data_IF_721661266125
#
_entry.id   IF_721661266125
#
_cell.length_a   1.000
_cell.length_b   1.000
_cell.length_c   1.000
_cell.angle_alpha   90.00
_cell.angle_beta   90.00
_cell.angle_gamma   90.00
#
_symmetry.space_group_name_H-M   'P 1'
#
loop_
_entity.id
_entity.type
_entity.pdbx_description
1 polymer ?
#
# COMPACT_ATOMS: atom_id res chain seq x y z
N UNK A 1 1.23 8.32 -25.91
CA UNK A 1 1.26 9.05 -24.84
C UNK A 1 1.28 8.11 -23.72
N UNK A 2 1.95 7.42 -22.75
CA UNK A 2 1.18 6.57 -21.86
C UNK A 2 0.15 7.84 -20.58
N UNK A 3 -1.16 7.27 -20.61
CA UNK A 3 -2.05 8.10 -20.00
C UNK A 3 -2.03 7.54 -18.23
N UNK A 4 -1.33 8.24 -17.33
CA UNK A 4 -1.86 7.72 -15.98
C UNK A 4 -2.85 8.91 -15.39
N UNK A 5 -4.23 7.73 -15.07
CA UNK A 5 -5.22 7.74 -13.76
C UNK A 5 -4.75 7.55 -13.00
N UNK A 6 -5.35 8.36 -11.58
CA UNK A 6 -5.75 7.77 -10.45
C UNK A 6 -7.43 7.40 -10.34
N UNK A 7 -7.62 6.10 -9.79
CA UNK A 7 -8.69 5.60 -10.34
C UNK A 7 -9.42 5.42 -8.28
N UNK A 8 -8.46 5.29 -7.41
CA UNK A 8 -9.11 5.24 -6.21
C UNK A 8 -8.18 5.50 -5.28
N UNK A 9 -8.21 6.28 -4.03
CA UNK A 9 -7.61 6.41 -2.76
C UNK A 9 -8.17 6.41 -1.56
N UNK A 10 -7.19 6.13 -0.67
CA UNK A 10 -7.87 5.37 0.70
C UNK A 10 -7.10 5.82 1.71
N UNK A 11 -7.34 6.56 2.77
CA UNK A 11 -6.14 6.91 3.57
C UNK A 11 -7.11 6.24 5.30
N UNK A 12 -6.70 5.93 6.21
CA UNK A 12 -6.81 5.42 7.52
C UNK A 12 -5.88 6.57 8.70
N UNK A 13 -6.75 7.49 9.78
CA UNK A 13 -6.36 7.94 10.92
C UNK A 13 -5.73 6.52 11.33
N UNK A 14 -4.23 7.04 12.08
CA UNK A 14 -3.42 6.17 12.78
C UNK A 14 -4.28 6.01 14.05
N UNK A 15 -4.16 4.80 14.74
CA UNK A 15 -5.31 4.42 15.63
C UNK A 15 -4.73 5.40 17.09
N UNK A 16 -5.36 5.53 18.17
CA UNK A 16 -5.19 6.20 19.39
C UNK A 16 -4.17 5.05 20.28
N UNK A 17 -4.37 4.04 20.38
CA UNK A 17 -2.89 2.97 20.59
C UNK A 17 -1.84 3.23 19.90
N UNK A 18 -0.83 3.44 20.67
CA UNK A 18 0.78 3.58 19.97
C UNK A 18 1.08 2.51 19.99
N UNK A 19 1.26 2.64 18.20
CA UNK A 19 1.99 1.45 17.83
C UNK A 19 3.24 2.18 16.88
N UNK A 20 4.12 0.77 16.68
CA UNK A 20 5.69 1.48 16.19
C UNK A 20 5.20 1.66 14.44
N UNK A 21 5.86 2.62 14.01
CA UNK A 21 5.70 3.01 12.73
C UNK A 21 5.84 1.63 11.48
N UNK A 22 6.91 0.92 11.52
CA UNK A 22 6.69 -0.39 11.04
C UNK A 22 4.98 -0.96 11.22
N UNK A 23 4.61 -1.14 12.17
CA UNK A 23 3.34 -1.29 12.11
C UNK A 23 2.21 -1.06 11.19
N UNK A 24 2.38 0.49 11.44
CA UNK A 24 1.41 1.62 10.55
C UNK A 24 1.63 1.37 8.93
N UNK A 25 2.92 1.07 8.45
CA UNK A 25 3.02 1.14 7.97
C UNK A 25 2.39 -0.27 6.91
N UNK A 26 2.22 -1.49 7.80
CA UNK A 26 2.05 -2.67 7.35
C UNK A 26 0.33 -2.31 6.98
N UNK A 27 0.14 -1.64 8.26
CA UNK A 27 -1.14 -1.20 8.25
C UNK A 27 -2.05 -0.83 7.02
N UNK A 28 -0.76 0.07 6.50
CA UNK A 28 -1.39 0.58 5.08
C UNK A 28 -1.21 0.13 3.92
N UNK A 29 -0.39 -1.15 4.03
CA UNK A 29 0.07 -2.16 2.96
C UNK A 29 -1.48 -3.12 2.93
N UNK A 30 -1.80 -3.62 3.94
CA UNK A 30 -3.20 -4.38 4.41
C UNK A 30 -4.12 -3.36 4.03
N UNK A 31 -4.56 -1.97 4.32
CA UNK A 31 -5.27 -1.06 4.00
C UNK A 31 -5.28 -1.27 1.77
N UNK A 32 -4.65 -1.20 1.11
CA UNK A 32 -4.28 -0.91 0.16
C UNK A 32 -4.43 -2.65 -0.48
N UNK A 33 -4.13 -3.08 -0.17
CA UNK A 33 -4.57 -4.66 -0.70
C UNK A 33 -6.24 -5.49 -0.39
N UNK A 34 -6.86 -4.24 0.57
CA UNK A 34 -8.40 -4.43 1.02
C UNK A 34 -9.13 -3.74 -0.29
N UNK A 35 -8.40 -2.59 -0.44
CA UNK A 35 -9.27 -1.64 -1.59
C UNK A 35 -9.12 -2.19 -2.94
N UNK A 36 -7.63 -2.89 -3.47
CA UNK A 36 -7.84 -3.38 -4.43
C UNK A 36 -8.63 -4.57 -4.41
N UNK A 37 -8.66 -5.54 -3.72
CA UNK A 37 -9.86 -6.43 -3.73
C UNK A 37 -11.30 -6.31 -4.17
N UNK A 38 -11.40 -5.20 -3.47
CA UNK A 38 -13.12 -4.57 -3.51
C UNK A 38 -13.40 -4.17 -4.81
N UNK A 39 -12.01 -3.29 -5.72
CA UNK A 39 -12.43 -2.82 -6.78
C UNK A 39 -12.35 -3.78 -7.95
N UNK A 40 -10.90 -4.58 -8.02
CA UNK A 40 -11.42 -5.84 -8.99
C UNK A 40 -12.21 -6.61 -8.82
N UNK A 41 -12.75 -6.82 -7.61
CA UNK A 41 -14.31 -7.56 -7.76
C UNK A 41 -15.48 -7.40 -8.09
N UNK A 42 -15.34 -5.55 -8.45
CA UNK A 42 -16.14 -5.13 -9.27
C UNK A 42 -16.69 -5.18 -10.17
N UNK A 43 -17.69 -5.15 -10.68
CA UNK A 43 -18.33 -5.87 -12.21
C UNK A 43 -17.52 -4.58 -13.33
N UNK A 44 -17.47 -3.60 -12.88
CA UNK A 44 -17.47 -2.08 -13.75
C UNK A 44 -15.84 -2.45 -14.50
N UNK A 45 -14.90 -2.88 -13.48
CA UNK A 45 -13.21 -3.72 -13.43
C UNK A 45 -13.05 -4.28 -14.57
N UNK A 46 -12.29 -3.93 -15.35
CA UNK A 46 -11.86 -5.18 -16.83
C UNK A 46 -10.45 -4.91 -16.74
N UNK A 47 -9.69 -4.89 -15.43
CA UNK A 47 -8.97 -5.29 -14.76
C UNK A 47 -8.21 -6.20 -14.57
N UNK A 48 -9.15 -7.43 -14.85
CA UNK A 48 -8.91 -8.84 -14.37
C UNK A 48 -7.60 -9.70 -15.25
N UNK A 49 -6.97 -9.48 -16.08
CA UNK A 49 -5.68 -9.79 -16.78
C UNK A 49 -4.35 -8.39 -16.50
N UNK A 50 -4.60 -7.58 -16.04
CA UNK A 50 -3.47 -7.32 -16.33
C UNK A 50 -2.53 -7.43 -15.08
N UNK A 51 -0.98 -6.93 -15.53
CA UNK A 51 0.01 -7.12 -14.10
C UNK A 51 -0.38 -6.15 -12.59
N UNK A 52 -0.60 -6.51 -11.74
CA UNK A 52 -0.55 -5.68 -10.53
C UNK A 52 0.51 -5.60 -9.79
N UNK A 53 1.65 -4.11 -9.97
CA UNK A 53 2.53 -3.82 -9.39
C UNK A 53 2.48 -2.93 -7.82
N UNK A 54 2.66 -3.32 -6.60
CA UNK A 54 2.34 -2.30 -5.34
C UNK A 54 3.79 -1.73 -5.45
N UNK A 55 4.02 -0.95 -4.47
CA UNK A 55 5.16 0.02 -3.91
C UNK A 55 4.77 0.57 -2.17
N UNK A 56 5.94 0.45 -1.96
CA UNK A 56 5.85 0.81 -0.44
C UNK A 56 7.76 1.38 -0.39
N UNK A 57 7.68 2.58 0.78
CA UNK A 57 8.90 2.76 1.20
C UNK A 57 9.01 2.61 2.53
N UNK A 58 8.78 1.09 2.99
CA UNK A 58 8.96 0.51 3.94
C UNK A 58 9.66 -0.20 3.73
N UNK A 59 11.38 -0.55 3.73
CA UNK A 59 12.10 -1.32 3.70
C UNK A 59 11.83 -2.77 4.83
N UNK A 60 11.64 -2.77 6.00
CA UNK A 60 10.89 -3.77 6.94
C UNK A 60 9.26 -4.60 6.83
N UNK A 61 8.41 -3.66 5.95
CA UNK A 61 7.36 -4.13 5.36
C UNK A 61 8.15 -5.28 4.71
N UNK A 62 8.87 -4.75 3.27
CA UNK A 62 9.13 -5.65 2.36
C UNK A 62 9.71 -6.57 2.94
N UNK A 63 10.57 -6.97 3.83
CA UNK A 63 11.19 -7.78 4.49
C UNK A 63 10.29 -8.85 5.34
N UNK A 64 9.24 -8.46 5.59
CA UNK A 64 8.38 -9.01 6.17
C UNK A 64 7.45 -10.01 5.37
N UNK A 65 7.22 -9.45 4.00
CA UNK A 65 6.64 -9.75 2.93
C UNK A 65 7.72 -11.01 1.75
N UNK A 66 8.86 -10.66 2.40
CA UNK A 66 9.29 -11.50 1.36
C UNK A 66 9.62 -13.40 2.16
N UNK A 67 9.18 -13.41 3.14
CA UNK A 67 9.46 -14.26 3.83
C UNK A 67 7.94 -14.79 4.44
N UNK A 68 7.91 -16.27 4.75
CA UNK A 68 7.22 -16.85 5.32
C UNK A 68 6.22 -16.19 6.59
N UNK A 69 5.00 -16.09 6.52
CA UNK A 69 4.31 -15.45 7.72
C UNK A 69 4.41 -16.22 9.05
N UNK A 70 4.80 -16.97 9.51
CA UNK A 70 5.31 -18.60 10.52
C UNK A 70 6.49 -17.76 11.31
N UNK A 71 7.40 -16.98 10.55
CA UNK A 71 8.16 -16.13 11.49
C UNK A 71 7.86 -15.18 12.28
N UNK A 72 7.14 -14.63 11.62
CA UNK A 72 6.92 -13.60 12.53
C UNK A 72 5.51 -13.56 13.69
N UNK A 73 5.95 -12.62 14.49
CA UNK A 73 4.92 -12.83 15.50
C UNK A 73 3.53 -12.50 14.75
N UNK A 74 2.36 -12.83 15.67
CA UNK A 74 1.08 -12.79 15.31
C UNK A 74 0.52 -11.73 14.54
N UNK A 75 0.66 -10.34 15.37
CA UNK A 75 0.51 -9.31 14.96
C UNK A 75 0.46 -9.24 13.32
N UNK A 76 2.11 -8.88 12.86
CA UNK A 76 2.86 -9.34 11.59
C UNK A 76 2.24 -10.37 10.18
N UNK A 77 3.05 -11.70 11.33
CA UNK A 77 2.21 -12.66 10.42
C UNK A 77 0.79 -12.72 10.08
N UNK A 78 -0.21 -12.21 10.58
CA UNK A 78 -1.98 -12.36 10.36
C UNK A 78 -1.87 -11.38 9.06
N UNK A 79 -1.38 -9.96 9.11
CA UNK A 79 -1.09 -9.37 7.98
C UNK A 79 -0.81 -10.03 6.53
N UNK A 80 0.72 -10.19 7.26
CA UNK A 80 1.20 -10.68 5.93
C UNK A 80 0.78 -11.77 5.07
N UNK A 81 0.10 -12.95 5.68
CA UNK A 81 -0.77 -14.04 5.10
C UNK A 81 -2.00 -13.06 4.56
N UNK A 82 -2.68 -12.48 4.98
CA UNK A 82 -3.50 -12.06 4.21
C UNK A 82 -3.28 -11.24 3.61
N UNK A 83 -2.02 -10.29 3.22
CA UNK A 83 -1.57 -9.49 2.15
C UNK A 83 -1.38 -10.47 1.04
N UNK A 84 -0.05 -11.66 1.28
CA UNK A 84 0.23 -12.56 0.05
C UNK A 84 -0.93 -13.81 -0.29
N UNK A 85 -1.83 -14.10 0.35
CA UNK A 85 -2.74 -14.10 -0.18
C UNK A 85 -3.53 -13.69 -1.60
N UNK A 86 -3.52 -12.47 -1.41
CA UNK A 86 -4.41 -11.67 -2.58
C UNK A 86 -2.77 -11.11 -3.28
N UNK A 87 -1.92 -10.82 -3.11
CA UNK A 87 -0.55 -10.70 -4.33
C UNK A 87 0.64 -11.39 -3.76
N UNK A 88 1.41 -12.29 -4.66
CA UNK A 88 2.28 -12.57 -4.48
C UNK A 88 3.56 -11.71 -4.01
N UNK A 89 4.56 -11.92 -2.95
CA UNK A 89 5.67 -10.94 -2.55
C UNK A 89 6.47 -10.56 -3.86
N UNK A 90 6.60 -10.72 -4.99
CA UNK A 90 7.19 -10.38 -6.46
C UNK A 90 6.62 -9.32 -6.99
N UNK A 91 5.13 -8.82 -6.26
CA UNK A 91 4.55 -7.91 -6.58
C UNK A 91 5.09 -7.05 -6.25
N UNK A 92 5.85 -6.69 -4.91
CA UNK A 92 5.58 -5.32 -3.79
C UNK A 92 7.32 -5.14 -4.09
N UNK A 93 7.45 -3.73 -4.61
CA UNK A 93 8.73 -3.01 -5.02
C UNK A 93 8.85 -1.98 -4.02
N UNK A 94 10.24 -1.52 -3.66
CA UNK A 94 10.47 -0.24 -2.95
C UNK A 94 10.70 1.16 -3.79
N UNK A 95 10.29 2.01 -3.08
CA UNK A 95 9.78 3.44 -3.69
C UNK A 95 10.33 4.60 -2.58
N UNK A 96 11.21 5.45 -2.82
CA UNK A 96 11.53 6.65 -1.87
C UNK A 96 10.62 6.87 -1.52
N UNK A 97 10.71 7.72 0.14
CA UNK A 97 9.55 8.34 0.44
C UNK A 97 9.69 9.26 -0.19
N UNK A 98 10.26 10.10 -0.87
CA UNK A 98 10.28 11.48 -1.57
C UNK A 98 9.88 11.31 -3.17
N UNK A 99 9.51 10.29 -3.38
CA UNK A 99 8.90 9.34 -4.76
C UNK A 99 7.38 9.09 -4.39
N UNK A 100 7.12 8.31 -2.75
CA UNK A 100 6.00 8.12 -2.44
C UNK A 100 4.94 8.76 -2.70
N UNK A 101 3.93 8.89 -4.03
CA UNK A 101 2.70 10.09 -4.20
C UNK A 101 1.51 9.43 -2.90
N UNK A 102 1.82 8.17 -2.26
CA UNK A 102 0.83 8.13 -1.14
C UNK A 102 1.30 8.78 0.62
N UNK A 103 2.54 9.36 0.46
CA UNK A 103 3.06 10.03 1.56
C UNK A 103 2.42 11.33 1.82
N UNK A 104 1.61 12.39 0.22
CA UNK A 104 1.40 13.49 0.13
C UNK A 104 -0.36 13.13 1.03
N UNK A 105 -0.94 12.17 0.87
CA UNK A 105 -2.26 11.80 1.41
C UNK A 105 -2.26 11.22 2.86
N UNK A 106 -1.20 10.47 3.55
CA UNK A 106 -0.89 10.35 4.59
C UNK A 106 -0.57 10.98 5.54
N UNK A 107 0.62 12.12 5.44
CA UNK A 107 1.25 12.76 6.32
C UNK A 107 0.86 14.19 5.95
N UNK A 108 -0.01 14.72 4.99
CA UNK A 108 -0.85 15.66 4.74
C UNK A 108 0.35 16.78 4.28
N UNK A 109 0.09 17.56 3.44
CA UNK A 109 0.48 18.83 2.60
C UNK A 109 0.11 20.02 3.07
N UNK A 110 0.92 21.16 2.81
CA UNK A 110 0.22 22.69 2.70
C UNK A 110 -0.81 22.47 1.49
N UNK A 111 -1.75 23.11 1.93
CA UNK A 111 -3.01 23.22 1.02
C UNK A 111 -2.40 24.09 -0.17
N UNK A 112 -1.38 25.23 0.05
CA UNK A 112 -0.91 26.08 -0.93
C UNK A 112 -0.40 25.07 -2.00
N UNK A 113 0.53 24.04 -1.72
CA UNK A 113 1.49 23.05 -2.27
C UNK A 113 0.74 21.83 -3.18
N UNK A 114 -0.44 22.01 -2.77
CA UNK A 114 -1.06 21.00 -3.18
C UNK A 114 -1.83 20.82 -4.75
N UNK A 115 -1.69 21.90 -4.94
CA UNK A 115 -2.06 22.23 -6.80
C UNK A 115 -0.59 22.02 -7.73
N UNK A 116 0.49 22.05 -7.01
CA UNK A 116 1.73 21.40 -7.52
C UNK A 116 2.01 20.38 -7.83
N UNK A 117 1.06 19.62 -7.12
CA UNK A 117 1.25 17.84 -6.77
C UNK A 117 1.00 16.99 -8.11
N UNK A 118 2.42 16.56 -8.75
CA UNK A 118 1.41 15.49 -9.52
C UNK A 118 1.85 14.16 -9.23
N UNK A 119 1.02 13.20 -10.00
CA UNK A 119 0.96 11.90 -9.32
C UNK A 119 2.18 11.51 -10.90
N UNK A 120 3.62 11.17 -10.46
CA UNK A 120 4.37 11.04 -11.20
C UNK A 120 4.29 9.29 -11.34
#
# INVERSE_FOLDING_TARGET
>A
MEHLNLLVSKTKVAPLKQISIPRLDLLGTTLLISLLQAELSGPEMSIQDSEIHTWTDSKIVLLWLSSHPKRWKTFIANRTSKTLESLPSNSWHYVSSKENPADIATRGINPQKLGGCRLR
#
